data_IF_939382303836
#
_entry.id   IF_939382303836
#
_cell.length_a   1.000
_cell.length_b   1.000
_cell.length_c   1.000
_cell.angle_alpha   90.00
_cell.angle_beta   90.00
_cell.angle_gamma   90.00
#
_symmetry.space_group_name_H-M   'P 1'
#
loop_
_entity.id
_entity.type
_entity.pdbx_description
1 polymer ?
#
# COMPACT_ATOMS: atom_id res chain seq x y z
N UNK A 1 -17.16 8.12 0.96
CA UNK A 1 -17.18 8.32 2.05
C UNK A 1 -18.40 9.10 2.64
N UNK A 2 -19.73 8.68 3.05
CA UNK A 2 -20.39 9.51 3.45
C UNK A 2 -19.93 9.22 4.66
N UNK A 3 -19.08 10.63 5.53
CA UNK A 3 -19.25 10.54 6.81
C UNK A 3 -20.27 11.68 7.43
N UNK A 4 -21.28 12.01 6.42
CA UNK A 4 -22.14 13.05 6.61
C UNK A 4 -23.26 12.90 7.48
N UNK A 5 -23.38 11.54 8.16
CA UNK A 5 -24.23 10.98 9.15
C UNK A 5 -23.74 11.45 10.40
N UNK A 6 -22.51 11.97 10.99
CA UNK A 6 -21.72 12.05 12.17
C UNK A 6 -21.82 13.47 12.68
N UNK A 7 -21.96 14.54 11.46
CA UNK A 7 -21.30 15.68 11.66
C UNK A 7 -22.20 16.38 12.77
N UNK A 8 -21.82 17.11 13.81
CA UNK A 8 -21.87 18.42 14.53
C UNK A 8 -23.04 17.86 15.43
N UNK A 9 -23.22 17.28 16.86
CA UNK A 9 -23.37 18.69 18.19
C UNK A 9 -22.41 18.31 18.68
N UNK A 10 -22.27 19.72 19.71
CA UNK A 10 -21.67 19.96 20.78
C UNK A 10 -21.33 19.28 21.87
N UNK A 11 -20.05 18.52 22.24
CA UNK A 11 -20.42 17.66 23.12
C UNK A 11 -20.96 18.20 24.61
N UNK A 12 -22.16 17.46 24.75
CA UNK A 12 -22.94 17.52 25.82
C UNK A 12 -22.59 16.61 27.09
N UNK A 13 -21.64 15.76 26.40
CA UNK A 13 -21.45 14.88 27.73
C UNK A 13 -19.65 14.66 27.24
N UNK A 14 -19.31 14.67 28.97
CA UNK A 14 -17.68 15.25 29.49
C UNK A 14 -16.94 13.35 28.52
N UNK A 15 -16.36 13.80 27.59
CA UNK A 15 -15.34 12.94 26.94
C UNK A 15 -14.31 12.28 27.69
N UNK A 16 -13.63 11.03 28.25
CA UNK A 16 -12.39 10.82 28.91
C UNK A 16 -11.60 10.28 27.73
N UNK A 17 -11.29 9.81 26.82
CA UNK A 17 -10.69 9.38 25.42
C UNK A 17 -10.87 9.77 24.15
N UNK A 18 -9.45 10.64 23.38
CA UNK A 18 -9.74 10.85 21.94
C UNK A 18 -8.61 10.09 21.21
N UNK A 19 -9.24 9.37 20.09
CA UNK A 19 -8.70 8.61 19.34
C UNK A 19 -8.38 9.88 17.79
N UNK A 20 -7.40 9.90 17.68
CA UNK A 20 -7.04 10.67 16.22
C UNK A 20 -6.50 9.90 15.42
N UNK A 21 -7.45 9.68 14.13
CA UNK A 21 -6.56 8.71 13.23
C UNK A 21 -6.21 9.53 12.06
N UNK A 22 -5.04 9.89 12.08
CA UNK A 22 -4.00 10.14 10.80
C UNK A 22 -3.92 9.44 9.49
N UNK A 23 -4.60 10.13 8.05
CA UNK A 23 -4.84 9.24 6.93
C UNK A 23 -4.09 10.33 5.75
N UNK A 24 -3.39 9.76 5.00
CA UNK A 24 -3.16 11.54 3.82
C UNK A 24 -4.01 10.61 2.58
N UNK A 25 -4.51 9.33 2.43
CA UNK A 25 -5.33 8.94 1.25
C UNK A 25 -6.04 7.17 1.73
N UNK A 26 -6.82 7.38 0.86
CA UNK A 26 -7.44 5.77 0.94
C UNK A 26 -8.19 5.21 -0.21
N UNK A 27 -7.71 4.10 -0.55
CA UNK A 27 -8.38 3.24 -1.23
C UNK A 27 -10.39 2.78 -0.75
N UNK A 28 -10.86 2.81 -1.84
CA UNK A 28 -11.93 2.35 -1.47
C UNK A 28 -12.66 0.86 -0.84
N UNK A 29 -11.65 0.28 -1.02
CA UNK A 29 -11.31 -1.10 -0.10
C UNK A 29 -10.90 -0.47 1.53
N UNK A 30 -9.85 0.46 1.59
CA UNK A 30 -8.83 1.02 2.81
C UNK A 30 -10.60 1.58 3.69
N UNK A 31 -11.33 2.53 2.91
CA UNK A 31 -12.52 3.03 3.57
C UNK A 31 -13.44 2.30 4.12
N UNK A 32 -13.94 1.05 3.23
CA UNK A 32 -14.64 -0.45 3.42
C UNK A 32 -14.45 -0.64 5.01
N UNK A 33 -12.98 -1.29 4.68
CA UNK A 33 -12.51 -1.69 5.82
C UNK A 33 -12.57 -1.10 7.50
N UNK A 34 -12.16 0.47 6.79
CA UNK A 34 -12.42 1.53 8.16
C UNK A 34 -13.52 1.64 8.49
N UNK A 35 -14.87 1.68 7.73
CA UNK A 35 -16.12 2.06 8.07
C UNK A 35 -16.63 0.75 9.17
N UNK A 36 -16.01 -0.68 8.34
CA UNK A 36 -16.68 -2.06 9.40
C UNK A 36 -16.03 -2.08 10.74
N UNK A 37 -14.35 -1.24 10.92
CA UNK A 37 -13.83 -1.25 12.14
C UNK A 37 -14.54 0.24 12.91
N UNK A 38 -15.01 0.78 12.47
CA UNK A 38 -16.08 2.34 13.11
C UNK A 38 -17.08 1.48 13.40
N UNK A 39 -18.19 1.02 12.45
CA UNK A 39 -19.23 0.36 12.57
C UNK A 39 -19.68 0.16 14.35
N UNK A 40 -18.60 -1.31 14.82
CA UNK A 40 -18.98 -1.45 16.11
C UNK A 40 -17.82 -0.50 17.13
N UNK A 41 -17.62 0.46 16.91
CA UNK A 41 -17.01 1.51 18.24
C UNK A 41 -18.21 2.14 18.37
N UNK A 42 -18.11 2.25 20.00
CA UNK A 42 -18.96 3.02 20.59
C UNK A 42 -18.31 4.71 20.82
N UNK A 43 -18.41 5.00 19.11
CA UNK A 43 -18.05 6.80 19.32
C UNK A 43 -19.10 7.52 19.92
N UNK A 44 -18.90 8.54 21.05
CA UNK A 44 -19.78 9.60 20.95
C UNK A 44 -19.43 10.89 19.53
N UNK A 45 -18.64 10.82 18.92
CA UNK A 45 -18.42 12.18 18.33
C UNK A 45 -17.79 11.70 17.25
N UNK A 46 -17.64 11.75 16.19
CA UNK A 46 -16.97 11.83 15.07
C UNK A 46 -16.76 13.45 14.26
N UNK A 47 -15.48 13.86 14.36
CA UNK A 47 -14.90 15.23 13.88
C UNK A 47 -14.05 14.87 12.68
N UNK A 48 -14.26 15.31 11.65
CA UNK A 48 -13.58 15.10 10.28
C UNK A 48 -12.17 16.19 10.46
N UNK A 49 -11.46 15.89 9.99
CA UNK A 49 -9.71 16.93 9.87
C UNK A 49 -9.14 16.74 8.36
N UNK A 50 -8.38 17.59 8.19
CA UNK A 50 -7.84 18.26 6.52
C UNK A 50 -7.08 16.33 6.31
N UNK A 51 -6.43 15.94 7.73
CA UNK A 51 -5.66 14.98 7.68
C UNK A 51 -6.18 13.87 8.21
N UNK A 52 -7.68 13.72 8.56
CA UNK A 52 -8.31 12.37 8.95
C UNK A 52 -9.66 12.25 9.88
N UNK A 53 -9.95 12.38 11.36
CA UNK A 53 -10.60 12.72 11.49
C UNK A 53 -10.39 12.28 13.53
N UNK A 54 -11.41 12.56 14.16
CA UNK A 54 -10.89 12.63 15.27
C UNK A 54 -11.97 11.90 16.13
N UNK A 55 -11.92 11.20 17.36
CA UNK A 55 -13.13 10.23 17.56
C UNK A 55 -13.15 10.44 19.15
N UNK A 56 -14.14 10.93 19.73
CA UNK A 56 -14.33 10.97 21.12
C UNK A 56 -15.09 10.01 21.70
N UNK A 57 -14.54 9.51 22.94
CA UNK A 57 -15.21 8.12 23.75
C UNK A 57 -15.42 8.89 25.23
N UNK A 58 -16.52 8.18 25.74
CA UNK A 58 -16.79 8.05 27.30
C UNK A 58 -15.93 7.42 28.08
N UNK A 59 -15.28 6.56 27.79
CA UNK A 59 -14.54 5.76 28.49
C UNK A 59 -13.21 5.27 27.58
N UNK A 60 -11.68 5.27 28.21
CA UNK A 60 -10.75 4.98 28.00
C UNK A 60 -10.59 3.21 27.37
N UNK A 61 -10.98 2.63 27.93
CA UNK A 61 -11.37 0.90 27.44
C UNK A 61 -11.88 0.77 26.08
N UNK A 62 -12.86 1.50 25.70
CA UNK A 62 -13.40 1.21 24.49
C UNK A 62 -12.22 1.98 23.58
N UNK A 63 -12.10 3.35 23.58
CA UNK A 63 -11.07 4.01 22.76
C UNK A 63 -9.82 2.94 22.38
N UNK A 64 -9.06 2.25 23.64
CA UNK A 64 -8.07 1.19 23.36
C UNK A 64 -8.58 0.25 22.29
N UNK A 65 -10.12 -0.72 22.97
CA UNK A 65 -10.16 -1.30 21.63
C UNK A 65 -10.81 -1.20 20.52
N UNK A 66 -10.71 0.01 19.88
CA UNK A 66 -10.77 1.01 18.33
C UNK A 66 -8.87 0.64 18.31
N UNK A 67 -8.25 1.30 19.42
CA UNK A 67 -7.10 1.23 18.48
C UNK A 67 -6.30 -0.07 18.55
N UNK A 68 -7.12 -1.27 18.84
CA UNK A 68 -6.26 -2.32 18.91
C UNK A 68 -7.33 -3.19 17.55
N UNK A 69 -8.26 -2.66 17.27
CA UNK A 69 -8.93 -3.06 15.92
C UNK A 69 -8.24 -2.26 14.78
N UNK A 70 -7.61 -1.23 14.61
CA UNK A 70 -7.15 -0.43 14.00
C UNK A 70 -5.97 -1.07 13.63
N UNK A 71 -5.01 -1.67 14.88
CA UNK A 71 -3.75 -2.17 14.50
C UNK A 71 -3.81 -4.01 13.44
N UNK A 72 -4.87 -4.31 14.15
CA UNK A 72 -5.48 -5.67 13.76
C UNK A 72 -5.59 -5.50 11.75
N UNK A 73 -5.72 -4.52 11.79
CA UNK A 73 -6.25 -4.02 9.97
C UNK A 73 -5.34 -3.53 9.60
N UNK A 74 -4.76 -2.38 9.77
CA UNK A 74 -3.93 -1.27 8.90
C UNK A 74 -2.60 -1.31 9.66
N UNK A 75 -1.37 -1.08 8.71
CA UNK A 75 0.07 -0.95 9.41
C UNK A 75 -0.29 0.40 10.05
N UNK A 76 -0.37 0.45 11.66
CA UNK A 76 -0.27 1.91 11.56
C UNK A 76 1.04 2.15 13.25
N UNK A 77 0.85 3.42 13.64
CA UNK A 77 1.57 3.39 14.81
C UNK A 77 0.77 4.33 15.64
N UNK A 78 0.81 4.24 17.59
CA UNK A 78 0.28 4.98 18.05
C UNK A 78 1.36 5.65 19.05
N UNK A 79 0.88 6.98 19.00
CA UNK A 79 1.35 7.67 20.24
C UNK A 79 0.59 8.00 21.21
N UNK A 80 0.90 7.82 22.40
CA UNK A 80 -0.35 7.77 23.54
C UNK A 80 -0.02 9.10 24.41
N UNK A 81 -0.89 9.83 24.90
CA UNK A 81 -0.73 11.41 25.57
C UNK A 81 -1.51 11.33 26.52
N UNK A 82 -1.57 11.95 27.90
CA UNK A 82 -2.49 11.99 29.10
C UNK A 82 -2.28 13.38 29.60
N UNK A 83 -3.75 14.19 29.40
CA UNK A 83 -3.58 15.42 29.87
C UNK A 83 -4.57 15.36 31.44
N UNK A 84 -3.79 15.67 32.33
CA UNK A 84 -4.35 16.14 33.12
C UNK A 84 -5.09 17.31 33.60
N UNK A 85 -6.53 17.35 33.79
CA UNK A 85 -6.89 18.32 33.99
C UNK A 85 -7.62 18.74 35.40
N UNK A 86 -7.80 19.84 35.71
CA UNK A 86 -8.45 19.67 37.34
C UNK A 86 -9.49 18.88 37.35
N UNK A 87 -10.32 18.53 36.46
CA UNK A 87 -11.83 17.38 36.80
C UNK A 87 -11.51 16.34 36.21
N UNK A 88 -10.68 16.18 35.18
CA UNK A 88 -10.59 14.72 34.56
C UNK A 88 -9.39 14.45 34.05
N UNK A 89 -9.12 13.39 33.90
CA UNK A 89 -7.82 12.86 33.12
C UNK A 89 -8.31 12.61 31.92
N UNK A 90 -7.88 12.95 31.00
CA UNK A 90 -7.96 12.63 29.41
C UNK A 90 -6.77 12.29 28.86
N UNK A 91 -6.91 10.73 27.62
CA UNK A 91 -6.13 10.25 27.25
C UNK A 91 -6.37 10.10 25.49
N UNK A 92 -5.05 10.91 24.82
CA UNK A 92 -5.27 10.92 23.45
C UNK A 92 -4.59 10.05 22.66
N UNK A 93 -4.89 9.04 21.38
CA UNK A 93 -4.43 7.89 21.41
C UNK A 93 -4.37 8.95 19.52
N UNK A 94 -2.95 9.17 19.52
CA UNK A 94 -2.73 9.39 17.96
C UNK A 94 -2.15 8.30 17.08
N UNK A 95 -2.94 7.94 16.29
CA UNK A 95 -3.49 6.83 15.15
C UNK A 95 -2.43 7.72 13.93
N UNK A 96 -1.38 6.87 13.99
CA UNK A 96 -0.83 7.42 11.84
C UNK A 96 -0.94 6.08 11.31
N UNK A 97 -1.85 6.50 9.70
CA UNK A 97 -1.87 5.22 9.39
C UNK A 97 -1.00 4.75 8.11
N UNK A 98 -0.16 4.10 7.93
CA UNK A 98 0.44 3.64 6.51
C UNK A 98 -0.13 4.72 4.97
N UNK A 99 0.15 5.24 4.65
CA UNK A 99 -0.42 5.76 3.23
C UNK A 99 -0.39 4.95 2.20
N UNK A 100 0.56 3.93 1.96
CA UNK A 100 0.59 3.27 0.68
C UNK A 100 -0.61 1.66 0.59
N UNK A 101 -0.33 1.96 -0.20
CA UNK A 101 -2.09 0.95 -1.41
C UNK A 101 -1.64 -0.24 -1.52
N UNK A 102 -2.21 -0.79 -2.14
CA UNK A 102 -1.89 -2.08 -2.96
C UNK A 102 -1.45 -1.47 -4.64
N UNK A 103 -0.35 -1.98 -5.01
CA UNK A 103 0.08 -1.76 -6.28
C UNK A 103 0.39 -0.53 -6.25
N UNK A 104 1.18 0.04 -5.25
CA UNK A 104 1.90 1.31 -5.17
C UNK A 104 3.40 0.66 -5.52
N UNK A 105 3.56 1.80 -6.72
CA UNK A 105 5.89 1.04 -6.59
C UNK A 105 6.11 2.09 -5.70
N UNK A 106 6.88 1.27 -5.29
CA UNK A 106 8.20 1.82 -4.04
C UNK A 106 9.29 1.59 -4.25
N UNK A 107 10.43 2.96 -3.68
CA UNK A 107 11.56 2.47 -3.41
C UNK A 107 12.04 2.37 -2.11
N UNK A 108 12.46 1.15 -2.05
CA UNK A 108 13.09 0.64 -0.39
C UNK A 108 14.59 1.35 -0.40
N UNK A 109 14.98 1.85 0.67
CA UNK A 109 16.25 2.03 1.11
C UNK A 109 17.44 0.94 0.96
N UNK A 110 18.55 1.49 0.25
CA UNK A 110 19.43 0.08 0.71
C UNK A 110 19.58 -0.56 1.18
N UNK A 111 19.11 -0.27 3.06
CA UNK A 111 19.54 -1.30 4.51
C UNK A 111 18.08 -1.93 4.23
N UNK A 112 16.78 -1.19 3.86
CA UNK A 112 15.84 -2.03 3.65
C UNK A 112 15.94 -3.45 2.78
N UNK A 113 15.71 -2.60 1.88
CA UNK A 113 16.70 -3.82 0.24
C UNK A 113 17.38 -4.77 0.79
N UNK A 114 18.36 -5.02 1.33
CA UNK A 114 19.40 -5.54 2.21
C UNK A 114 18.42 -6.60 3.15
N UNK A 115 17.47 -6.36 3.40
CA UNK A 115 16.99 -6.89 4.90
C UNK A 115 15.93 -7.49 4.57
N UNK A 116 15.59 -7.32 3.58
CA UNK A 116 14.17 -7.96 2.27
C UNK A 116 14.81 -9.08 1.66
N UNK A 117 15.77 -8.80 1.60
CA UNK A 117 16.70 -9.95 0.12
C UNK A 117 16.24 -9.37 -1.03
N UNK A 118 15.47 -8.48 -1.30
CA UNK A 118 14.55 -8.14 -2.27
C UNK A 118 15.45 -6.73 -3.18
N UNK A 119 15.40 -6.45 -4.47
CA UNK A 119 15.58 -5.25 -5.07
C UNK A 119 14.92 -3.82 -4.59
N UNK A 120 15.64 -2.91 -4.76
CA UNK A 120 15.38 -1.56 -4.07
C UNK A 120 13.37 -0.93 -5.02
N UNK A 121 13.33 -1.15 -6.19
CA UNK A 121 12.47 -1.09 -6.57
C UNK A 121 11.49 -2.01 -6.53
N UNK A 122 10.81 -1.97 -5.74
CA UNK A 122 9.52 -3.28 -5.68
C UNK A 122 7.74 -2.49 -5.44
N UNK A 123 7.01 -3.81 -5.86
CA UNK A 123 5.75 -3.09 -5.32
C UNK A 123 5.21 -3.97 -4.40
N UNK A 124 4.24 -2.82 -3.93
CA UNK A 124 3.04 -3.21 -3.21
C UNK A 124 1.51 -4.37 -3.36
N UNK A 125 2.08 -5.64 -3.24
CA UNK A 125 1.06 -7.04 -3.48
C UNK A 125 0.65 -6.48 -2.53
N UNK A 126 0.29 -6.79 -1.00
CA UNK A 126 -0.92 -6.73 -0.67
C UNK A 126 -0.67 -5.23 1.06
N UNK A 127 -1.92 -4.85 1.50
CA UNK A 127 -1.93 -4.16 2.46
C UNK A 127 -2.69 -4.64 3.45
N UNK A 128 -2.63 -5.02 4.83
CA UNK A 128 -3.11 -5.37 5.65
C UNK A 128 -2.47 -4.77 6.98
N UNK A 129 -2.01 -5.41 8.28
CA UNK A 129 -1.97 -4.90 9.39
C UNK A 129 0.18 -4.86 9.30
N UNK A 130 0.12 -5.12 8.27
CA UNK A 130 1.65 -5.12 7.54
C UNK A 130 1.88 -4.74 6.21
N UNK A 131 2.29 -4.56 5.58
CA UNK A 131 3.19 -4.43 4.33
C UNK A 131 3.62 -5.69 3.12
N UNK A 132 2.85 -5.95 2.40
CA UNK A 132 4.01 -7.40 1.74
C UNK A 132 4.11 -6.41 0.40
N UNK A 133 5.75 -6.67 0.15
CA UNK A 133 6.30 -5.86 -1.09
C UNK A 133 6.25 -7.68 -2.08
N UNK A 134 6.73 -7.30 -3.46
CA UNK A 134 7.06 -8.36 -4.33
C UNK A 134 7.96 -7.66 -5.38
N UNK A 135 8.85 -8.53 -5.82
CA UNK A 135 9.79 -8.04 -6.70
C UNK A 135 8.98 -8.50 -7.90
N UNK A 136 8.65 -7.27 -8.64
CA UNK A 136 7.87 -7.53 -10.13
C UNK A 136 8.57 -8.36 -10.89
N UNK A 137 10.08 -8.48 -10.74
CA UNK A 137 11.05 -9.51 -11.86
C UNK A 137 11.38 -10.94 -11.43
N UNK A 138 11.29 -11.21 -9.77
CA UNK A 138 11.75 -12.86 -10.08
C UNK A 138 10.26 -13.21 -9.11
N UNK A 139 9.39 -12.39 -8.53
CA UNK A 139 8.29 -12.70 -7.70
C UNK A 139 8.46 -13.03 -6.11
N UNK A 140 9.32 -12.59 -5.60
CA UNK A 140 10.36 -12.95 -4.42
C UNK A 140 9.57 -11.75 -3.45
N UNK A 141 9.00 -12.53 -2.52
CA UNK A 141 8.49 -11.72 -1.38
C UNK A 141 8.99 -11.05 -0.11
N UNK A 142 8.56 -9.76 0.02
CA UNK A 142 9.61 -9.45 1.47
C UNK A 142 7.80 -8.67 2.31
N UNK A 143 8.13 -9.15 3.52
CA UNK A 143 7.34 -8.16 4.43
C UNK A 143 8.05 -7.15 5.37
N UNK A 144 7.30 -5.59 5.33
CA UNK A 144 7.42 -4.65 6.20
C UNK A 144 6.13 -4.21 7.15
N UNK A 145 6.91 -4.48 8.62
CA UNK A 145 5.79 -4.86 9.46
C UNK A 145 6.08 -3.02 9.51
N UNK A 146 4.96 -2.68 10.66
CA UNK A 146 4.71 -1.23 10.93
C UNK A 146 5.72 -0.41 11.32
N UNK A 147 6.23 -1.58 12.46
CA UNK A 147 7.80 -0.53 13.19
C UNK A 147 8.75 -0.54 12.13
N UNK A 148 8.68 -1.40 10.97
CA UNK A 148 10.24 -1.22 10.15
C UNK A 148 9.76 0.04 9.28
N UNK A 149 8.10 0.34 8.76
CA UNK A 149 7.69 1.39 7.78
C UNK A 149 7.78 3.05 8.44
N UNK A 150 7.70 2.42 10.08
CA UNK A 150 7.64 4.01 10.63
C UNK A 150 9.62 4.30 11.22
N UNK A 151 10.28 3.59 10.62
CA UNK A 151 11.28 3.79 11.07
C UNK A 151 12.47 4.42 9.71
N UNK A 152 11.98 3.58 8.41
CA UNK A 152 12.40 3.58 7.68
C UNK A 152 11.56 3.47 6.18
N UNK A 153 10.94 4.20 5.71
CA UNK A 153 9.57 4.29 4.92
C UNK A 153 9.86 4.08 3.48
N UNK A 154 9.73 3.15 2.41
CA UNK A 154 9.85 3.49 1.46
C UNK A 154 9.07 4.13 0.79
N UNK A 155 9.78 4.77 -0.59
CA UNK A 155 9.45 5.81 -1.10
C UNK A 155 8.69 5.63 -2.29
N UNK A 156 7.77 6.26 -2.27
CA UNK A 156 6.12 5.83 -3.33
C UNK A 156 6.53 6.84 -4.69
N UNK A 157 6.77 6.05 -5.66
CA UNK A 157 6.97 6.42 -7.07
C UNK A 157 5.42 7.35 -7.31
N UNK A 158 5.20 8.95 -7.54
CA UNK A 158 4.43 9.23 -7.94
C UNK A 158 3.86 9.49 -9.07
N UNK A 159 3.65 8.70 -9.80
CA UNK A 159 3.44 8.06 -11.20
C UNK A 159 1.78 7.66 -11.55
N UNK A 160 1.39 7.90 -12.48
CA UNK A 160 -0.13 7.29 -12.96
C UNK A 160 0.28 5.58 -13.26
N UNK A 161 -0.96 5.06 -12.97
CA UNK A 161 -0.55 3.14 -13.41
C UNK A 161 -1.16 3.30 -14.96
N UNK A 162 -0.73 3.17 -16.04
CA UNK A 162 -1.21 3.07 -17.47
C UNK A 162 -1.78 1.10 -17.28
N UNK A 163 -3.15 1.11 -18.58
CA UNK A 163 -3.35 0.55 -19.37
C UNK A 163 -2.35 -0.46 -20.00
N UNK A 164 -2.26 -1.50 -19.79
CA UNK A 164 -1.98 -2.58 -21.01
C UNK A 164 -2.35 -3.78 -21.14
N UNK A 165 -2.92 -4.04 -22.65
CA UNK A 165 -3.71 -5.22 -22.77
C UNK A 165 -1.90 -6.42 -23.29
N UNK A 166 -2.01 -7.88 -22.96
CA UNK A 166 -1.56 -8.82 -22.61
C UNK A 166 -1.48 -9.40 -24.29
N UNK A 167 -0.26 -9.08 -24.81
CA UNK A 167 -0.72 -10.16 -26.55
C UNK A 167 0.09 -11.65 -27.00
N UNK A 168 1.22 -11.88 -25.60
CA UNK A 168 1.57 -13.10 -25.37
C UNK A 168 2.24 -13.13 -24.57
N UNK A 169 1.96 -14.55 -23.93
CA UNK A 169 2.78 -15.02 -22.70
C UNK A 169 3.60 -16.34 -22.20
N UNK A 170 4.58 -15.94 -22.35
CA UNK A 170 5.83 -17.25 -22.10
C UNK A 170 6.46 -17.29 -20.59
N UNK A 171 6.02 -18.72 -20.08
CA UNK A 171 7.03 -19.21 -19.04
C UNK A 171 7.82 -18.65 -18.96
N UNK A 172 8.92 -18.21 -18.05
CA UNK A 172 9.87 -17.75 -17.39
C UNK A 172 10.70 -19.18 -17.02
N UNK A 173 11.86 -20.08 -17.23
CA UNK A 173 12.54 -20.74 -16.59
C UNK A 173 13.72 -20.12 -16.38
N UNK A 174 12.99 -19.73 -14.89
CA UNK A 174 14.24 -19.06 -14.05
C UNK A 174 15.55 -20.16 -13.97
N UNK A 175 16.83 -19.99 -14.23
CA UNK A 175 17.54 -21.32 -13.92
C UNK A 175 18.53 -19.90 -12.50
N UNK A 176 18.24 -19.73 -11.28
CA UNK A 176 19.15 -19.34 -11.20
C UNK A 176 20.58 -19.94 -10.20
N UNK A 177 20.38 -21.23 -10.08
CA UNK A 177 21.55 -22.07 -9.41
C UNK A 177 22.58 -22.92 -10.13
N UNK A 178 21.78 -23.50 -11.43
CA UNK A 178 22.48 -24.54 -11.85
C UNK A 178 22.69 -25.89 -11.85
N UNK A 179 21.43 -25.97 -10.72
CA UNK A 179 21.04 -27.33 -9.82
C UNK A 179 19.26 -27.85 -10.43
N UNK A 180 19.09 -28.93 -10.56
CA UNK A 180 18.25 -29.60 -11.56
C UNK A 180 16.83 -29.14 -10.83
N UNK A 181 15.74 -29.01 -11.80
CA UNK A 181 14.50 -28.61 -12.10
C UNK A 181 13.95 -28.98 -11.13
N UNK A 182 13.02 -28.00 -10.23
CA UNK A 182 12.00 -27.78 -9.57
C UNK A 182 11.03 -27.67 -10.51
N UNK A 183 9.63 -28.08 -9.86
CA UNK A 183 8.43 -27.59 -11.32
C UNK A 183 8.69 -26.16 -11.07
N UNK A 184 8.03 -25.79 -12.23
CA UNK A 184 7.57 -24.93 -12.89
C UNK A 184 6.59 -23.96 -12.01
N UNK A 185 6.37 -22.78 -11.23
CA UNK A 185 5.52 -22.87 -10.34
C UNK A 185 4.30 -22.27 -11.08
N UNK A 186 4.82 -21.23 -12.10
CA UNK A 186 4.03 -20.32 -12.50
C UNK A 186 3.93 -18.44 -11.91
N UNK A 187 4.74 -18.45 -10.80
CA UNK A 187 4.95 -17.01 -10.79
C UNK A 187 5.44 -16.20 -11.35
N UNK A 188 6.37 -16.46 -12.31
CA UNK A 188 6.82 -15.40 -13.01
C UNK A 188 6.80 -15.66 -14.48
N UNK A 189 6.29 -14.68 -15.53
CA UNK A 189 5.86 -15.13 -17.06
C UNK A 189 6.57 -13.96 -17.50
N UNK A 190 6.83 -14.02 -19.13
CA UNK A 190 7.45 -13.24 -20.02
C UNK A 190 6.88 -12.75 -20.76
N UNK A 191 5.78 -11.27 -20.63
CA UNK A 191 4.60 -10.76 -21.19
C UNK A 191 5.15 -10.22 -22.58
N UNK A 192 4.45 -10.41 -23.84
CA UNK A 192 4.51 -9.14 -24.83
C UNK A 192 3.16 -8.41 -24.37
N UNK A 193 3.34 -6.94 -24.29
CA UNK A 193 2.14 -5.96 -23.99
C UNK A 193 2.56 -5.10 -25.02
N UNK A 194 1.29 -4.28 -25.21
CA UNK A 194 1.12 -3.01 -25.64
C UNK A 194 -0.03 -2.00 -24.93
N UNK A 195 0.55 -1.39 -24.96
CA UNK A 195 -0.04 0.21 -24.07
C UNK A 195 -1.79 -0.22 -24.74
N UNK A 196 -2.63 -0.06 -23.85
CA UNK A 196 -3.90 0.07 -24.44
C UNK A 196 -4.87 1.54 -24.86
N UNK A 197 -3.61 2.63 -24.66
CA UNK A 197 -3.78 3.74 -25.29
C UNK A 197 -3.46 3.74 -26.44
N UNK A 198 -2.67 3.28 -27.20
CA UNK A 198 -2.37 2.94 -28.24
C UNK A 198 -2.22 2.36 -29.63
N UNK A 199 -2.99 0.88 -28.57
CA UNK A 199 -3.68 -0.31 -29.43
C UNK A 199 -4.45 0.01 -30.80
N UNK A 200 -4.23 -0.41 -32.06
CA UNK A 200 -4.65 0.01 -33.51
C UNK A 200 -4.40 1.70 -33.76
N UNK A 201 -3.68 2.12 -33.32
CA UNK A 201 -2.66 3.23 -33.83
C UNK A 201 -1.28 3.49 -34.13
N UNK A 202 -0.73 2.21 -32.97
CA UNK A 202 0.94 1.89 -33.58
C UNK A 202 1.33 0.27 -33.31
N UNK A 203 2.03 -0.48 -33.71
CA UNK A 203 2.13 -1.72 -33.42
C UNK A 203 3.55 -1.69 -32.58
N UNK A 204 4.03 -0.73 -31.75
CA UNK A 204 4.72 -1.04 -30.54
C UNK A 204 4.33 -2.11 -29.41
N UNK A 205 4.98 -2.76 -29.37
CA UNK A 205 5.16 -3.75 -28.38
C UNK A 205 6.73 -4.03 -27.10
N UNK A 206 6.20 -4.20 -26.28
CA UNK A 206 7.04 -4.39 -25.11
C UNK A 206 6.91 -5.76 -24.66
N UNK A 207 8.11 -6.14 -24.17
CA UNK A 207 8.63 -7.11 -23.54
C UNK A 207 8.65 -6.83 -22.13
N UNK A 208 8.19 -8.00 -20.85
CA UNK A 208 8.08 -7.24 -19.51
C UNK A 208 7.85 -8.75 -18.88
N UNK A 209 9.42 -8.60 -17.88
CA UNK A 209 9.26 -9.89 -17.14
C UNK A 209 8.31 -9.27 -16.03
N UNK A 210 7.56 -10.24 -15.38
CA UNK A 210 6.36 -9.94 -14.98
C UNK A 210 5.86 -11.56 -13.37
N UNK A 211 5.69 -10.65 -12.36
CA UNK A 211 4.99 -11.71 -10.57
C UNK A 211 3.90 -11.90 -11.32
N UNK A 212 3.20 -11.68 -12.29
CA UNK A 212 1.80 -11.73 -12.55
C UNK A 212 1.23 -12.94 -13.67
N UNK A 213 2.52 -14.18 -13.30
CA UNK A 213 1.67 -15.23 -14.06
C UNK A 213 0.97 -16.25 -13.60
N UNK A 214 0.61 -16.14 -12.70
CA UNK A 214 -0.68 -17.23 -12.07
C UNK A 214 -1.90 -16.33 -11.88
N UNK A 215 -1.95 -15.02 -12.61
CA UNK A 215 -3.20 -14.05 -12.53
C UNK A 215 -3.41 -13.18 -14.12
N UNK A 216 -2.50 -14.02 -15.08
CA UNK A 216 -2.81 -13.29 -16.39
C UNK A 216 -2.97 -14.35 -17.46
N UNK A 217 -3.69 -14.04 -18.39
CA UNK A 217 -3.85 -14.63 -19.73
C UNK A 217 -3.70 -13.90 -20.79
N UNK A 218 -3.46 -14.11 -22.25
CA UNK A 218 -3.48 -13.35 -23.10
C UNK A 218 -4.58 -12.63 -23.52
N UNK A 219 -4.83 -11.37 -23.59
CA UNK A 219 -6.07 -10.69 -23.95
C UNK A 219 -6.05 -9.77 -22.59
N UNK A 220 -6.10 -10.17 -21.65
CA UNK A 220 -6.14 -9.14 -20.46
C UNK A 220 -5.80 -7.98 -20.55
N UNK A 221 -6.67 -7.64 -19.54
CA UNK A 221 -5.91 -5.75 -19.03
C UNK A 221 -5.29 -5.60 -18.15
N UNK A 222 -4.03 -5.06 -18.66
CA UNK A 222 -3.31 -5.11 -16.79
C UNK A 222 -2.83 -3.57 -16.94
N UNK A 223 -2.05 -3.31 -15.80
CA UNK A 223 -1.93 -1.85 -15.40
C UNK A 223 -0.53 -1.89 -14.80
N UNK A 224 0.44 -0.91 -14.91
CA UNK A 224 1.44 -0.46 -15.25
C UNK A 224 2.34 0.87 -15.02
N UNK A 225 3.69 0.68 -14.28
CA UNK A 225 4.26 2.13 -14.75
C UNK A 225 5.17 1.85 -15.91
N UNK A 226 5.18 2.82 -16.90
CA UNK A 226 5.91 3.69 -17.55
C UNK A 226 7.41 4.06 -17.22
N UNK A 227 8.40 3.57 -16.68
CA UNK A 227 9.06 4.17 -16.24
C UNK A 227 10.26 5.08 -17.25
N UNK A 228 10.02 4.82 -18.71
CA UNK A 228 11.09 5.10 -19.42
C UNK A 228 11.09 6.84 -19.23
N UNK A 229 10.07 7.58 -19.16
CA UNK A 229 10.60 8.92 -19.46
C UNK A 229 10.68 9.51 -17.88
N UNK A 230 10.57 8.38 -16.83
CA UNK A 230 10.94 8.82 -15.03
C UNK A 230 12.21 9.25 -15.13
N UNK A 231 12.26 10.21 -14.69
CA UNK A 231 13.60 11.06 -14.38
C UNK A 231 14.05 10.82 -12.53
N UNK A 232 15.15 10.17 -12.27
CA UNK A 232 15.25 9.89 -10.91
C UNK A 232 15.57 10.67 -10.32
N UNK A 233 15.19 11.79 -9.93
CA UNK A 233 15.44 13.02 -8.68
C UNK A 233 16.38 12.61 -7.81
N UNK A 234 16.55 13.31 -6.98
CA UNK A 234 17.43 13.43 -5.26
C UNK A 234 16.57 12.78 -3.94
N UNK A 235 15.34 12.60 -4.86
CA UNK A 235 14.57 11.83 -3.76
C UNK A 235 15.04 9.65 -3.88
N UNK A 236 15.73 9.78 -4.83
CA UNK A 236 15.68 8.04 -5.15
C UNK A 236 17.05 7.50 -5.44
N UNK A 237 17.85 9.01 -4.80
CA UNK A 237 19.62 8.41 -5.23
C UNK A 237 20.31 7.07 -4.98
N UNK A 238 20.88 7.23 -5.93
CA UNK A 238 21.76 5.68 -5.74
C UNK A 238 20.61 4.25 -6.26
N UNK A 239 19.54 4.84 -7.41
CA UNK A 239 19.23 3.74 -8.13
C UNK A 239 19.91 4.20 -9.69
N UNK A 240 20.25 3.26 -10.20
CA UNK A 240 20.96 2.73 -11.45
C UNK A 240 19.84 2.63 -12.42
N UNK A 241 19.27 3.09 -13.28
CA UNK A 241 18.55 3.69 -14.52
C UNK A 241 18.65 2.40 -15.30
N UNK A 242 20.08 1.64 -15.36
CA UNK A 242 20.21 0.50 -16.28
C UNK A 242 19.87 -0.74 -15.14
N UNK A 243 19.53 -0.98 -14.46
CA UNK A 243 18.93 -1.79 -13.70
C UNK A 243 17.37 -1.87 -13.07
N UNK A 244 16.80 -0.90 -13.59
CA UNK A 244 15.17 -0.35 -13.15
C UNK A 244 14.88 -1.04 -14.39
N UNK A 245 13.61 -1.68 -15.16
CA UNK A 245 12.63 -2.27 -15.46
C UNK A 245 12.65 -0.79 -16.41
N UNK A 246 11.94 -0.99 -17.60
CA UNK A 246 11.33 0.42 -18.35
C UNK A 246 9.71 0.31 -17.97
N UNK A 247 9.26 -0.98 -17.73
CA UNK A 247 7.46 -0.98 -17.79
C UNK A 247 7.55 -2.26 -16.22
N UNK A 248 6.70 -1.54 -15.71
CA UNK A 248 6.73 -2.49 -14.48
C UNK A 248 5.09 -2.78 -14.12
N UNK A 249 4.77 -3.96 -14.38
CA UNK A 249 3.08 -4.68 -14.37
C UNK A 249 2.86 -5.10 -13.20
N UNK A 250 1.81 -4.26 -12.03
CA UNK A 250 1.99 -4.37 -11.01
C UNK A 250 0.32 -5.11 -10.36
N UNK A 251 -0.85 -5.11 -11.23
CA UNK A 251 -1.93 -6.14 -11.61
C UNK A 251 -2.87 -5.83 -12.92
N UNK A 252 -4.16 -6.98 -11.95
CA UNK A 252 -5.20 -6.71 -13.30
C UNK A 252 -6.37 -6.09 -12.91
N UNK A 253 -6.75 -5.54 -11.83
CA UNK A 253 -7.35 -4.31 -11.30
C UNK A 253 -6.98 -2.84 -11.39
N UNK A 254 -7.90 -2.09 -11.79
CA UNK A 254 -8.00 -0.60 -11.33
C UNK A 254 -7.91 -0.30 -9.65
N UNK A 255 -7.07 -0.31 -8.65
CA UNK A 255 -7.64 0.35 -7.30
C UNK A 255 -7.83 1.27 -7.02
#
# INVERSE_FOLDING_TARGET
MHLSHYASSHLRTPWKALVQVRRSSSTPQAALVLDRVLADADVLVLEPCDTGFDLYFADQARARTLVTKLHANFPCRTTTSRTVGSAAVQHTHLVEVCPLQRYDLVVASKALALKLNLPRVVVVARVSHQLHLIDPSTGDEGIVTASMYFRDPPIRIRMEREPYIVLDAEPVDIDYTGQQWGPYDGAVVELEVASANDLGVNDTRHHVVSHLGKSVDVGDKVYGYDLRTMVFGLKYRGLDKAVVPDIILVGTTFC
#
